data_IF_027432565025
#
_entry.id   IF_027432565025
#
_cell.length_a   1.000
_cell.length_b   1.000
_cell.length_c   1.000
_cell.angle_alpha   90.00
_cell.angle_beta   90.00
_cell.angle_gamma   90.00
#
_symmetry.space_group_name_H-M   'P 1'
#
loop_
_entity.id
_entity.type
_entity.pdbx_description
1 polymer ?
#
# COMPACT_ATOMS: atom_id res chain seq x y z
N UNK A 1 17.01 28.27 -14.94
CA UNK A 1 16.97 27.09 -14.24
C UNK A 1 15.60 26.55 -14.53
N UNK A 2 16.01 25.24 -14.58
CA UNK A 2 14.71 23.85 -14.11
C UNK A 2 14.35 23.81 -12.89
N UNK A 3 12.69 24.15 -12.86
CA UNK A 3 11.85 24.51 -11.30
C UNK A 3 12.23 23.23 -11.08
N UNK A 4 12.86 22.26 -11.33
CA UNK A 4 12.89 20.15 -10.83
C UNK A 4 14.29 19.67 -10.98
N UNK A 5 14.36 18.88 -9.94
CA UNK A 5 15.38 18.37 -10.22
C UNK A 5 15.27 16.70 -10.11
N UNK A 6 14.10 16.57 -9.71
CA UNK A 6 13.82 15.04 -10.10
C UNK A 6 11.82 15.23 -10.47
N UNK A 7 11.25 13.49 -11.18
CA UNK A 7 10.29 13.54 -11.37
C UNK A 7 10.04 12.58 -10.19
N UNK A 8 8.46 12.74 -9.53
CA UNK A 8 7.68 11.62 -9.02
C UNK A 8 6.48 11.48 -9.53
N UNK A 9 6.31 10.02 -10.36
CA UNK A 9 5.37 9.38 -11.41
C UNK A 9 4.53 8.35 -10.54
N UNK A 10 2.92 8.70 -9.95
CA UNK A 10 1.97 7.20 -9.57
C UNK A 10 0.65 7.10 -10.39
N UNK A 11 0.37 6.42 -9.77
CA UNK A 11 -1.40 6.06 -10.72
C UNK A 11 -1.96 7.07 -9.92
N UNK A 12 -1.86 7.24 -8.26
CA UNK A 12 -3.05 7.87 -7.69
C UNK A 12 -2.19 9.35 -6.93
N UNK A 13 -2.79 10.30 -6.60
CA UNK A 13 -2.63 11.18 -5.60
C UNK A 13 -3.06 11.10 -4.02
N UNK A 14 -2.58 10.26 -3.46
CA UNK A 14 -3.03 9.42 -2.36
C UNK A 14 -2.00 10.09 -1.45
N UNK A 15 -2.77 9.11 -0.29
CA UNK A 15 -1.64 9.88 1.23
C UNK A 15 -0.32 9.14 0.93
N UNK A 16 0.11 7.69 0.34
CA UNK A 16 1.18 7.57 -0.19
C UNK A 16 1.98 8.41 -0.59
N UNK A 17 1.17 8.79 -1.71
CA UNK A 17 2.40 9.89 -2.84
C UNK A 17 2.50 10.72 -2.35
N UNK A 18 1.67 11.64 -1.35
CA UNK A 18 2.15 12.98 -0.73
C UNK A 18 3.07 12.89 0.54
N UNK A 19 3.30 10.97 0.71
CA UNK A 19 4.02 11.13 1.73
C UNK A 19 5.56 11.06 1.35
N UNK A 20 5.65 10.39 -0.08
CA UNK A 20 7.16 10.51 -0.62
C UNK A 20 7.20 11.95 -1.20
N UNK A 21 6.18 12.77 -1.71
CA UNK A 21 6.32 14.16 -2.42
C UNK A 21 7.23 14.88 -1.18
N UNK A 22 6.70 14.67 -0.16
CA UNK A 22 7.35 15.43 1.06
C UNK A 22 8.22 15.04 1.82
N UNK A 23 9.10 13.95 1.41
CA UNK A 23 10.15 13.23 1.97
C UNK A 23 10.94 13.67 0.81
N UNK A 24 10.94 13.77 -0.04
CA UNK A 24 11.94 14.11 -1.15
C UNK A 24 11.88 15.72 -1.02
N UNK A 25 11.11 16.70 -0.96
CA UNK A 25 11.06 18.06 -0.40
C UNK A 25 11.99 18.29 1.08
N UNK A 26 11.67 17.38 1.94
CA UNK A 26 12.27 17.27 3.01
C UNK A 26 13.93 17.44 3.09
N UNK A 27 14.18 16.37 1.66
CA UNK A 27 15.48 16.12 1.65
C UNK A 27 16.30 17.22 0.54
N UNK A 28 15.19 18.58 0.64
CA UNK A 28 15.84 19.65 -0.09
C UNK A 28 15.78 19.84 -2.08
N UNK A 29 14.43 18.70 -2.32
CA UNK A 29 14.53 18.02 -3.82
C UNK A 29 13.36 19.12 -4.09
N UNK A 30 13.27 19.14 -5.41
CA UNK A 30 12.30 19.99 -6.17
C UNK A 30 11.55 18.67 -7.24
N UNK A 31 10.09 18.27 -6.67
CA UNK A 31 9.50 16.82 -7.62
C UNK A 31 8.74 17.90 -8.46
N UNK A 32 8.93 17.35 -9.46
CA UNK A 32 8.01 17.14 -11.09
C UNK A 32 6.96 16.20 -10.67
N UNK A 33 5.37 16.74 -9.61
CA UNK A 33 4.80 15.48 -9.59
C UNK A 33 3.97 15.05 -10.69
N UNK A 34 3.42 14.07 -10.89
CA UNK A 34 2.73 13.69 -12.49
C UNK A 34 1.83 12.66 -11.73
N UNK A 35 0.81 12.29 -12.31
CA UNK A 35 -0.28 11.01 -11.76
C UNK A 35 -1.29 10.77 -12.87
N UNK A 36 -1.56 9.47 -13.02
CA UNK A 36 -2.44 8.91 -13.75
C UNK A 36 -4.02 9.68 -13.50
N UNK A 37 -4.18 9.77 -12.22
CA UNK A 37 -5.39 10.18 -11.59
C UNK A 37 -5.83 11.93 -12.34
N UNK A 38 -4.52 12.27 -12.90
CA UNK A 38 -5.04 13.71 -13.44
C UNK A 38 -4.70 13.94 -14.85
N UNK A 39 -3.67 12.66 -15.14
CA UNK A 39 -3.98 12.72 -16.96
C UNK A 39 -4.90 12.40 -17.66
N UNK A 40 -4.80 12.07 -18.84
CA UNK A 40 -5.88 11.97 -20.00
C UNK A 40 -6.12 10.68 -19.85
N UNK A 41 -4.91 9.87 -20.69
CA UNK A 41 -4.54 8.50 -20.40
C UNK A 41 -2.95 8.16 -20.12
N UNK A 42 -2.74 7.46 -19.82
CA UNK A 42 -1.42 6.29 -19.75
C UNK A 42 -0.03 7.39 -20.56
N UNK A 43 -0.59 6.97 -22.12
CA UNK A 43 0.44 7.64 -22.75
C UNK A 43 0.20 9.12 -22.53
N UNK A 44 -0.53 10.05 -22.37
CA UNK A 44 -0.50 10.97 -22.29
C UNK A 44 0.65 11.64 -20.67
N UNK A 45 0.26 10.47 -19.82
CA UNK A 45 1.24 10.70 -18.64
C UNK A 45 2.49 10.38 -19.31
N UNK A 46 2.75 9.11 -19.70
CA UNK A 46 4.52 9.10 -20.30
C UNK A 46 5.45 10.20 -21.22
N UNK A 47 4.11 10.91 -22.04
CA UNK A 47 4.31 12.06 -22.80
C UNK A 47 5.19 13.05 -21.81
N UNK A 48 4.31 13.57 -21.08
CA UNK A 48 4.33 13.92 -19.97
C UNK A 48 5.79 14.14 -18.85
N UNK A 49 5.76 12.41 -18.33
CA UNK A 49 7.26 12.33 -17.69
C UNK A 49 8.40 12.57 -18.68
N UNK A 50 8.37 12.08 -19.87
CA UNK A 50 9.48 12.64 -20.93
C UNK A 50 9.84 13.83 -21.02
N UNK A 51 8.42 14.60 -21.73
CA UNK A 51 9.01 16.05 -21.67
C UNK A 51 9.37 16.99 -20.41
N UNK A 52 9.25 16.55 -19.27
CA UNK A 52 10.01 17.10 -18.23
C UNK A 52 10.84 16.25 -17.58
N UNK A 53 11.24 14.85 -17.78
CA UNK A 53 12.07 14.57 -16.99
C UNK A 53 13.85 14.70 -18.62
N UNK A 54 13.01 15.03 -19.40
CA UNK A 54 14.34 14.72 -20.42
C UNK A 54 14.89 13.69 -20.36
N UNK A 55 16.34 13.24 -20.78
CA UNK A 55 17.84 12.51 -20.28
C UNK A 55 18.15 12.95 -19.21
N UNK A 56 17.78 13.65 -18.46
CA UNK A 56 18.70 13.89 -17.67
C UNK A 56 18.20 13.64 -15.68
N UNK A 57 16.38 13.77 -15.73
CA UNK A 57 16.54 14.07 -14.18
C UNK A 57 15.92 12.30 -14.00
N UNK A 58 16.47 11.95 -12.80
CA UNK A 58 15.68 10.56 -12.60
C UNK A 58 14.45 10.41 -12.43
N UNK A 59 13.61 9.52 -12.52
CA UNK A 59 12.03 9.38 -12.56
C UNK A 59 11.59 8.37 -11.35
N UNK A 60 11.42 9.04 -10.09
CA UNK A 60 10.96 7.89 -9.39
C UNK A 60 9.37 7.72 -9.67
N UNK A 61 9.41 6.27 -9.51
CA UNK A 61 7.78 5.62 -10.32
C UNK A 61 6.97 4.52 -9.30
N UNK A 62 5.91 4.24 -9.59
CA UNK A 62 5.38 3.13 -8.69
C UNK A 62 3.80 3.32 -8.78
N UNK A 63 2.55 2.28 -8.20
CA UNK A 63 3.18 1.10 -8.40
C UNK A 63 3.58 0.24 -9.75
N UNK A 64 4.25 -0.52 -9.25
CA UNK A 64 5.16 -1.16 -10.19
C UNK A 64 4.25 -2.05 -11.62
N UNK A 65 3.48 -2.00 -11.14
CA UNK A 65 2.27 -2.92 -11.99
C UNK A 65 1.54 -1.98 -13.15
N UNK A 66 1.07 -0.66 -12.46
CA UNK A 66 0.30 0.35 -13.46
C UNK A 66 0.56 1.13 -14.11
N UNK A 67 2.25 1.35 -13.72
CA UNK A 67 3.25 2.94 -14.17
C UNK A 67 4.20 2.35 -14.47
N UNK A 68 5.14 2.06 -13.61
CA UNK A 68 6.37 1.54 -13.84
C UNK A 68 6.60 0.59 -15.41
N UNK A 69 5.89 -0.49 -15.26
CA UNK A 69 6.25 -1.53 -16.22
C UNK A 69 5.98 -0.98 -17.81
N UNK A 70 5.17 0.11 -17.72
CA UNK A 70 4.61 0.42 -18.90
C UNK A 70 5.80 1.73 -19.27
N UNK A 71 6.60 2.50 -18.18
CA UNK A 71 7.02 3.51 -18.65
C UNK A 71 8.49 2.76 -18.88
N UNK A 72 9.14 1.98 -18.51
CA UNK A 72 10.04 1.61 -18.49
C UNK A 72 9.94 0.74 -20.36
N UNK A 73 8.89 -0.14 -20.55
CA UNK A 73 8.80 -0.10 -21.61
C UNK A 73 8.74 0.96 -22.95
N UNK A 74 7.86 1.92 -22.73
CA UNK A 74 7.56 3.19 -23.23
C UNK A 74 8.40 4.17 -23.69
N UNK A 75 9.25 4.10 -22.39
CA UNK A 75 10.87 5.14 -22.55
C UNK A 75 11.65 4.56 -21.64
N UNK A 76 12.32 3.48 -22.41
CA UNK A 76 13.77 3.14 -21.88
C UNK A 76 14.96 4.44 -21.78
N UNK A 77 14.68 5.07 -22.38
CA UNK A 77 15.67 6.07 -22.37
C UNK A 77 15.44 6.73 -20.81
N UNK A 78 14.61 6.85 -20.28
CA UNK A 78 14.60 7.47 -18.78
C UNK A 78 15.62 6.53 -18.31
N UNK A 79 15.78 8.02 -16.76
CA UNK A 79 16.52 6.75 -15.93
C UNK A 79 15.71 6.59 -14.98
N UNK A 80 14.91 5.53 -14.85
CA UNK A 80 13.91 5.03 -14.09
C UNK A 80 14.05 4.37 -12.43
N UNK A 81 13.56 5.19 -11.66
CA UNK A 81 13.76 4.36 -10.12
C UNK A 81 12.40 4.06 -9.72
N UNK A 82 12.19 2.58 -9.64
CA UNK A 82 11.04 2.01 -9.44
C UNK A 82 10.83 1.85 -7.94
N UNK A 83 9.39 2.24 -7.08
CA UNK A 83 8.94 1.90 -6.36
C UNK A 83 8.04 0.96 -6.14
N UNK A 84 8.49 -0.09 -5.23
CA UNK A 84 7.84 -0.90 -4.65
C UNK A 84 6.50 -0.59 -3.95
N UNK A 85 5.31 -1.12 -4.13
CA UNK A 85 4.28 -0.75 -3.10
C UNK A 85 3.21 -2.03 -2.91
N UNK A 86 4.01 -2.62 -1.66
CA UNK A 86 3.08 -3.79 -0.77
C UNK A 86 3.19 -4.76 -1.55
N UNK A 87 2.41 -4.99 -2.17
CA UNK A 87 1.58 -6.39 -3.03
C UNK A 87 2.37 -6.61 -4.38
N UNK A 88 2.60 -4.85 -5.00
CA UNK A 88 3.21 -5.59 -6.51
C UNK A 88 3.95 -6.35 -7.38
N UNK A 89 5.16 -6.50 -6.31
CA UNK A 89 5.73 -7.81 -6.35
C UNK A 89 5.35 -8.69 -7.06
N UNK A 90 4.59 -9.51 -5.69
CA UNK A 90 3.93 -10.85 -5.24
C UNK A 90 2.92 -10.23 -6.54
N UNK A 91 2.37 -9.18 -7.29
CA UNK A 91 1.22 -9.49 -8.09
C UNK A 91 1.90 -9.42 -9.70
N UNK A 92 2.40 -9.37 -10.09
CA UNK A 92 4.07 -9.11 -10.86
C UNK A 92 4.50 -10.89 -11.47
N UNK A 93 4.75 -11.29 -9.95
CA UNK A 93 5.35 -12.83 -9.95
C UNK A 93 4.48 -13.58 -9.79
N UNK A 94 2.92 -13.71 -9.64
CA UNK A 94 1.68 -14.26 -9.46
C UNK A 94 1.37 -14.54 -11.15
N UNK A 95 1.62 -13.20 -12.24
CA UNK A 95 1.55 -13.23 -13.52
C UNK A 95 2.91 -13.86 -14.14
N UNK A 96 3.88 -13.53 -13.71
CA UNK A 96 5.41 -14.16 -14.30
C UNK A 96 5.47 -12.62 -15.49
N UNK A 97 5.48 -11.54 -14.71
CA UNK A 97 5.79 -10.46 -15.50
C UNK A 97 7.05 -9.64 -14.84
N UNK A 98 7.80 -10.45 -14.51
CA UNK A 98 9.09 -9.86 -13.20
C UNK A 98 10.54 -9.21 -14.30
N UNK A 99 9.96 -10.10 -15.61
CA UNK A 99 11.53 -10.11 -16.90
C UNK A 99 11.78 -8.59 -17.25
N UNK A 100 11.40 -7.35 -16.88
CA UNK A 100 11.55 -5.84 -17.13
C UNK A 100 12.31 -5.24 -16.21
N UNK A 101 11.86 -6.05 -14.65
CA UNK A 101 12.82 -5.50 -13.50
C UNK A 101 14.25 -5.18 -13.68
N UNK A 102 15.01 -5.78 -14.70
CA UNK A 102 16.19 -5.61 -14.38
C UNK A 102 16.54 -4.07 -15.48
N UNK A 103 15.75 -3.75 -16.12
CA UNK A 103 15.84 -2.69 -16.92
C UNK A 103 15.98 -1.26 -16.02
N UNK A 104 15.37 -1.35 -14.83
CA UNK A 104 15.61 -0.48 -13.46
C UNK A 104 17.12 0.25 -13.06
N UNK A 105 16.96 1.47 -13.24
CA UNK A 105 18.32 2.06 -12.95
C UNK A 105 18.39 1.69 -11.34
N UNK A 106 17.22 1.85 -10.76
CA UNK A 106 17.05 1.52 -9.13
C UNK A 106 15.80 1.35 -8.64
N UNK A 107 16.08 -0.02 -7.93
CA UNK A 107 14.57 0.01 -7.16
C UNK A 107 14.16 -0.14 -5.79
N UNK A 108 13.06 0.79 -5.27
CA UNK A 108 13.24 0.51 -3.88
C UNK A 108 12.06 -0.06 -3.35
N UNK A 109 12.52 -1.64 -2.50
CA UNK A 109 11.31 -2.20 -1.62
C UNK A 109 11.51 -1.76 -0.47
N UNK A 110 10.28 -1.75 -0.01
CA UNK A 110 9.79 -2.07 1.24
C UNK A 110 9.85 -3.43 1.95
N UNK A 111 9.91 -4.25 1.70
CA UNK A 111 10.18 -5.92 3.10
C UNK A 111 11.47 -6.57 1.98
N UNK A 112 11.76 -7.56 3.38
CA UNK A 112 12.60 -8.43 2.70
C UNK A 112 12.14 -9.86 1.54
N UNK A 113 10.62 -10.05 2.03
CA UNK A 113 10.21 -10.78 0.54
C UNK A 113 9.86 -10.04 -0.56
N UNK A 114 9.65 -8.74 -0.29
CA UNK A 114 9.49 -7.83 -1.98
C UNK A 114 10.98 -7.84 -2.41
N UNK A 115 12.18 -7.87 -1.39
CA UNK A 115 13.59 -7.79 -2.08
C UNK A 115 14.02 -9.69 -2.84
N UNK A 116 13.74 -10.34 -2.26
CA UNK A 116 13.97 -11.60 -2.74
C UNK A 116 13.11 -11.67 -3.92
N UNK A 117 12.08 -11.18 -4.38
CA UNK A 117 11.69 -11.29 -5.69
C UNK A 117 12.40 -10.94 -6.45
N UNK A 118 12.83 -9.41 -6.37
CA UNK A 118 13.36 -8.50 -6.97
C UNK A 118 14.71 -9.18 -7.50
N UNK A 119 15.37 -9.87 -6.61
CA UNK A 119 16.79 -10.27 -6.33
C UNK A 119 16.40 -11.46 -7.50
N UNK A 120 15.35 -12.37 -7.38
CA UNK A 120 15.43 -13.68 -8.38
C UNK A 120 14.53 -13.32 -9.69
N UNK A 121 14.40 -12.14 -9.58
CA UNK A 121 13.98 -11.15 -11.30
C UNK A 121 15.23 -11.10 -11.72
N UNK A 122 16.03 -10.72 -11.17
CA UNK A 122 17.72 -10.23 -11.89
C UNK A 122 17.87 -8.79 -11.64
N UNK A 123 17.64 -7.93 -10.44
CA UNK A 123 17.89 -6.97 -10.23
C UNK A 123 19.21 -6.85 -9.19
N UNK A 124 19.91 -6.19 -9.88
CA UNK A 124 21.47 -6.38 -9.00
C UNK A 124 20.95 -5.63 -7.79
N UNK A 125 21.72 -6.10 -6.62
CA UNK A 125 21.64 -5.82 -5.02
C UNK A 125 22.64 -4.39 -5.23
N UNK A 126 23.28 -3.73 -5.48
CA UNK A 126 24.10 -2.51 -5.47
C UNK A 126 22.91 -1.71 -6.23
N UNK A 127 21.78 -1.85 -7.23
CA UNK A 127 20.63 -0.97 -7.22
C UNK A 127 19.31 -1.15 -6.69
N UNK A 128 19.64 -1.73 -5.50
CA UNK A 128 18.23 -1.95 -4.74
C UNK A 128 18.13 -1.48 -3.20
N UNK A 129 17.56 -0.09 -2.78
CA UNK A 129 17.34 0.53 -1.49
C UNK A 129 16.23 -0.35 -0.59
N UNK A 130 16.68 -0.35 0.30
CA UNK A 130 15.48 -0.73 1.24
C UNK A 130 14.86 0.39 2.34
N UNK A 131 13.59 0.81 1.75
CA UNK A 131 12.48 1.51 3.24
C UNK A 131 11.49 0.93 3.27
N UNK A 132 11.77 0.68 4.74
CA UNK A 132 10.02 0.42 4.76
C UNK A 132 9.32 1.26 5.20
N UNK A 133 8.03 1.13 5.24
CA UNK A 133 7.32 2.18 5.84
C UNK A 133 7.50 2.09 7.51
N UNK A 134 7.38 3.96 7.70
CA UNK A 134 7.33 4.26 9.12
C UNK A 134 6.15 4.12 9.64
N UNK A 135 6.35 4.83 10.92
CA UNK A 135 4.89 5.33 11.51
C UNK A 135 5.41 6.37 12.48
N UNK A 136 4.25 7.68 12.84
CA UNK A 136 4.19 8.59 13.86
C UNK A 136 4.45 8.11 15.01
N UNK A 137 5.94 8.13 15.55
CA UNK A 137 5.85 7.55 17.09
C UNK A 137 5.43 8.56 17.95
N UNK A 138 5.23 9.82 18.02
CA UNK A 138 4.40 10.33 18.82
C UNK A 138 2.68 10.45 18.29
N UNK A 139 2.83 9.86 17.35
CA UNK A 139 0.84 9.85 17.49
C UNK A 139 0.55 8.42 18.27
N UNK A 140 1.61 7.34 17.99
CA UNK A 140 1.31 6.24 18.12
C UNK A 140 2.09 5.77 19.55
N UNK A 141 1.54 5.73 20.71
CA UNK A 141 2.00 5.38 22.06
C UNK A 141 1.23 4.15 22.45
N UNK A 142 1.97 3.39 23.12
CA UNK A 142 1.34 2.16 23.60
C UNK A 142 0.54 2.45 25.03
N UNK A 143 0.52 4.37 25.51
CA UNK A 143 -0.70 4.72 26.80
C UNK A 143 -1.11 5.74 26.07
N UNK A 144 -1.44 5.24 24.65
CA UNK A 144 -2.40 6.59 24.38
C UNK A 144 -3.95 6.30 24.56
N UNK A 145 -4.87 7.17 24.15
CA UNK A 145 -6.37 7.35 24.28
C UNK A 145 -6.94 5.55 24.61
N UNK A 146 -7.74 4.90 24.98
CA UNK A 146 -8.42 4.13 25.16
C UNK A 146 -10.07 4.68 24.89
N UNK A 147 -10.38 3.30 23.54
CA UNK A 147 -12.20 4.31 23.89
C UNK A 147 -12.33 3.54 24.75
N UNK A 148 -13.85 4.00 24.96
CA UNK A 148 -14.79 2.76 26.33
C UNK A 148 -15.55 1.92 25.59
N UNK A 149 -15.06 0.64 25.89
CA UNK A 149 -15.85 -0.37 25.54
C UNK A 149 -17.08 -0.27 25.05
N UNK A 150 -17.81 0.29 26.33
CA UNK A 150 -19.48 0.75 26.42
C UNK A 150 -20.32 1.36 25.00
N UNK A 151 -19.13 2.26 24.26
CA UNK A 151 -19.50 3.28 23.48
C UNK A 151 -19.39 2.27 22.09
N UNK A 152 -19.19 0.88 22.09
CA UNK A 152 -19.56 0.07 21.54
C UNK A 152 -20.69 -1.33 21.87
N UNK A 153 -21.23 -0.81 22.83
CA UNK A 153 -21.98 -1.62 24.10
C UNK A 153 -21.63 -3.08 24.32
N UNK A 154 -20.47 -2.65 24.80
CA UNK A 154 -20.37 -3.63 24.99
C UNK A 154 -19.66 -3.19 26.81
N UNK A 155 -19.28 -4.27 27.56
CA UNK A 155 -18.48 -4.37 29.02
C UNK A 155 -17.22 -3.85 28.83
N UNK A 156 -16.89 -3.40 29.92
CA UNK A 156 -15.58 -2.26 29.78
C UNK A 156 -14.47 -3.65 30.21
N UNK A 157 -14.83 -4.75 30.66
CA UNK A 157 -14.13 -6.09 31.19
C UNK A 157 -13.81 -6.80 30.38
N UNK A 158 -14.06 -6.23 28.42
CA UNK A 158 -14.01 -7.23 27.36
C UNK A 158 -12.96 -7.09 26.92
N UNK A 159 -11.86 -8.08 26.34
CA UNK A 159 -10.89 -8.22 25.21
C UNK A 159 -11.53 -7.81 23.86
N UNK A 160 -10.83 -7.04 22.82
CA UNK A 160 -11.16 -6.53 21.54
C UNK A 160 -9.99 -6.98 21.03
N UNK A 161 -10.02 -7.55 19.97
CA UNK A 161 -9.48 -7.81 18.99
C UNK A 161 -9.74 -6.69 17.77
N UNK A 162 -8.50 -6.22 17.08
CA UNK A 162 -8.85 -4.84 16.18
C UNK A 162 -8.58 -5.11 15.03
N UNK A 163 -9.18 -5.74 14.16
CA UNK A 163 -8.70 -5.69 12.45
C UNK A 163 -9.00 -4.79 11.57
N UNK A 164 -8.36 -3.70 10.97
CA UNK A 164 -8.33 -2.66 10.39
C UNK A 164 -7.96 -2.89 8.81
N UNK A 165 -8.08 -4.02 8.40
CA UNK A 165 -7.68 -4.28 6.77
C UNK A 165 -8.93 -3.82 5.90
N UNK A 166 -8.34 -3.32 4.49
CA UNK A 166 -9.46 -3.24 3.64
C UNK A 166 -10.59 -4.69 3.35
N UNK A 167 -11.84 -4.64 3.01
CA UNK A 167 -12.58 -6.24 3.26
C UNK A 167 -12.43 -6.91 1.49
N UNK A 168 -11.14 -6.99 1.26
CA UNK A 168 -11.21 -7.12 0.13
C UNK A 168 -10.03 -8.62 0.36
N UNK A 169 -10.35 -9.80 -1.05
CA UNK A 169 -10.14 -11.19 -0.70
C UNK A 169 -8.35 -11.13 -0.11
N UNK A 170 -7.56 -10.34 -0.41
CA UNK A 170 -6.10 -10.25 -0.58
C UNK A 170 -5.87 -10.38 1.38
N UNK A 171 -6.69 -9.50 1.63
CA UNK A 171 -6.78 -9.22 3.16
C UNK A 171 -7.41 -10.62 3.92
N UNK A 172 -8.12 -11.21 3.27
CA UNK A 172 -8.72 -12.32 4.05
C UNK A 172 -9.49 -12.25 5.57
N UNK A 173 -10.02 -11.17 5.32
CA UNK A 173 -10.73 -10.85 6.71
C UNK A 173 -11.23 -11.81 6.87
N UNK A 174 -12.32 -12.75 6.28
CA UNK A 174 -13.40 -13.96 6.32
C UNK A 174 -12.05 -14.76 7.21
N UNK A 175 -11.63 -15.03 7.04
CA UNK A 175 -10.60 -16.10 8.39
C UNK A 175 -10.10 -15.58 9.51
N UNK A 176 -10.36 -13.99 9.99
CA UNK A 176 -10.13 -13.47 11.06
C UNK A 176 -11.53 -14.03 11.55
N UNK A 177 -12.53 -13.62 11.15
CA UNK A 177 -13.91 -13.95 11.67
C UNK A 177 -14.30 -15.25 11.74
N UNK A 178 -13.87 -16.47 11.43
CA UNK A 178 -14.08 -17.42 11.46
C UNK A 178 -12.91 -18.40 12.54
N UNK A 179 -12.07 -17.40 12.65
CA UNK A 179 -10.76 -17.82 13.62
C UNK A 179 -11.49 -17.31 14.96
N UNK A 180 -12.08 -16.10 15.38
CA UNK A 180 -12.41 -14.93 16.05
C UNK A 180 -13.86 -16.03 16.58
N UNK A 181 -14.46 -16.47 15.94
CA UNK A 181 -15.65 -17.25 15.76
C UNK A 181 -15.32 -18.84 17.27
N UNK A 182 -14.38 -19.37 16.61
CA UNK A 182 -13.34 -20.45 17.53
C UNK A 182 -13.21 -19.86 18.77
N UNK A 183 -12.66 -18.93 18.86
CA UNK A 183 -12.39 -18.35 20.06
C UNK A 183 -13.51 -17.93 20.79
N UNK A 184 -14.07 -17.28 20.26
CA UNK A 184 -15.54 -16.55 21.04
C UNK A 184 -16.46 -17.82 21.50
N UNK A 185 -16.35 -18.93 20.87
CA UNK A 185 -17.30 -20.18 21.80
C UNK A 185 -16.79 -20.63 23.16
N UNK A 186 -15.59 -20.32 23.27
CA UNK A 186 -14.75 -20.90 24.67
C UNK A 186 -14.58 -19.89 25.43
N UNK A 187 -14.70 -18.13 25.19
CA UNK A 187 -14.28 -17.66 25.99
C UNK A 187 -15.44 -16.27 25.19
N UNK A 188 -16.63 -15.89 26.08
CA UNK A 188 -17.60 -14.97 26.28
C UNK A 188 -17.47 -13.71 26.29
N UNK A 189 -16.02 -12.94 26.32
CA UNK A 189 -15.63 -11.78 27.04
C UNK A 189 -15.15 -11.16 26.13
N UNK A 190 -14.57 -12.04 25.02
CA UNK A 190 -13.81 -11.56 23.39
C UNK A 190 -15.10 -10.64 22.53
N UNK A 191 -14.26 -9.48 21.76
CA UNK A 191 -15.12 -9.09 21.13
C UNK A 191 -14.17 -8.61 19.52
N UNK A 192 -14.69 -8.84 18.57
CA UNK A 192 -14.07 -7.93 17.09
C UNK A 192 -14.50 -6.97 17.14
N UNK A 193 -13.85 -6.19 16.49
CA UNK A 193 -14.10 -4.93 15.88
C UNK A 193 -13.02 -5.04 14.55
N UNK A 194 -14.03 -4.92 13.07
CA UNK A 194 -13.92 -4.97 11.98
C UNK A 194 -13.95 -3.58 11.56
N UNK A 195 -12.83 -2.77 11.17
CA UNK A 195 -12.04 -1.80 10.33
C UNK A 195 -12.40 -1.39 8.72
N UNK A 196 -13.13 -0.27 8.53
CA UNK A 196 -12.62 -0.25 6.77
C UNK A 196 -13.63 -0.84 6.27
N UNK A 197 -14.05 -0.79 4.48
CA UNK A 197 -15.44 -1.45 3.90
C UNK A 197 -14.62 -1.96 2.78
N UNK A 198 -15.20 -2.59 1.75
CA UNK A 198 -14.48 -3.34 0.18
C UNK A 198 -15.29 -4.17 0.34
N UNK A 199 -15.13 -4.91 -0.95
CA UNK A 199 -16.47 -5.41 -2.40
C UNK A 199 -16.71 -6.37 -1.28
N UNK A 200 -15.81 -7.17 0.17
CA UNK A 200 -16.58 -8.63 1.22
C UNK A 200 -17.50 -8.00 1.86
N UNK A 201 -17.48 -6.41 1.71
CA UNK A 201 -18.38 -6.38 3.26
C UNK A 201 -19.79 -6.65 3.83
N UNK A 202 -20.52 -6.80 2.67
CA UNK A 202 -22.08 -7.56 2.73
C UNK A 202 -21.72 -8.91 3.23
N UNK A 203 -20.72 -9.65 2.38
CA UNK A 203 -20.46 -10.93 2.67
C UNK A 203 -20.53 -11.05 4.36
N UNK A 204 -19.06 -10.47 4.91
CA UNK A 204 -18.77 -10.73 6.26
C UNK A 204 -19.56 -10.26 7.28
N UNK A 205 -20.74 -9.51 6.68
CA UNK A 205 -21.66 -9.02 7.50
C UNK A 205 -22.90 -9.92 7.60
N UNK A 206 -23.18 -10.36 6.80
CA UNK A 206 -23.99 -11.75 6.57
C UNK A 206 -23.50 -13.24 7.44
N UNK A 207 -22.40 -13.21 7.02
CA UNK A 207 -21.30 -14.26 7.38
C UNK A 207 -21.48 -14.22 9.52
N UNK A 208 -21.36 -12.90 9.77
CA UNK A 208 -21.32 -12.59 11.06
C UNK A 208 -23.03 -13.18 11.92
N UNK A 209 -23.98 -12.58 10.87
CA UNK A 209 -25.00 -13.39 11.46
C UNK A 209 -25.07 -14.42 11.30
N UNK A 210 -24.92 -15.53 10.40
CA UNK A 210 -25.11 -17.07 10.43
C UNK A 210 -24.73 -17.66 11.64
N UNK A 211 -23.48 -16.93 12.02
CA UNK A 211 -22.15 -17.47 13.16
C UNK A 211 -23.08 -16.78 14.87
N UNK A 212 -23.81 -15.99 14.40
CA UNK A 212 -24.60 -15.53 15.83
C UNK A 212 -23.94 -14.63 16.32
N UNK A 213 -23.21 -13.58 15.85
CA UNK A 213 -21.98 -13.15 16.10
C UNK A 213 -22.16 -11.51 16.32
N UNK A 214 -23.80 -11.28 15.91
CA UNK A 214 -23.66 -9.68 15.87
C UNK A 214 -24.12 -9.13 17.26
N UNK A 215 -23.94 -9.54 18.04
CA UNK A 215 -23.58 -9.01 19.40
C UNK A 215 -22.21 -8.20 19.52
N UNK A 216 -21.22 -9.38 19.37
CA UNK A 216 -19.82 -9.90 19.64
C UNK A 216 -18.93 -9.16 18.63
N UNK A 217 -19.61 -8.62 17.31
CA UNK A 217 -18.59 -8.21 16.18
C UNK A 217 -19.49 -6.59 15.86
N UNK A 218 -18.24 -5.43 15.53
CA UNK A 218 -18.66 -4.37 15.65
C UNK A 218 -17.70 -3.95 14.22
N UNK A 219 -18.45 -3.51 13.04
CA UNK A 219 -18.01 -2.67 11.60
C UNK A 219 -18.18 -1.54 11.93
N UNK A 220 -16.77 -1.02 11.51
CA UNK A 220 -16.59 0.37 12.10
C UNK A 220 -15.78 1.61 10.61
N UNK A 221 -15.43 2.96 10.73
CA UNK A 221 -15.19 3.20 9.24
C UNK A 221 -16.18 2.74 7.78
N UNK A 222 -15.15 3.31 6.87
CA UNK A 222 -15.35 3.70 6.06
C UNK A 222 -13.88 2.90 5.55
#
# INVERSE_FOLDING_TARGET
MTEFDCVYVSATSGIHDKRWVQALVNLGHQPAVLSLDTSTSLDALISSVRATAGSSLPVLAGPLTTITQHLVAQAPELTTVGLSWGFDLFELLAHDELAWLHNLSGLVVDSEPTRLIATSAGVPADRMTFIPWGIDLPAFTPIGSKIALSTLGWSDDSRMVLSLRAHEELYRVGDILEAFADVASTDPNVMLVIGHSGSLTATLRARVSELQLDERVRFIGT
#
